data_IF_878618351565
#
_entry.id   IF_878618351565
#
_cell.length_a   1.000
_cell.length_b   1.000
_cell.length_c   1.000
_cell.angle_alpha   90.00
_cell.angle_beta   90.00
_cell.angle_gamma   90.00
#
_symmetry.space_group_name_H-M   'P 1'
#
loop_
_entity.id
_entity.type
_entity.pdbx_description
1 polymer ?
#
# COMPACT_ATOMS: atom_id res chain seq x y z
N UNK A 1 5.95 34.19 10.35
CA UNK A 1 6.53 33.09 10.92
C UNK A 1 6.87 31.61 10.27
N UNK A 2 8.08 31.26 9.84
CA UNK A 2 7.83 30.59 9.27
C UNK A 2 7.68 28.97 9.98
N UNK A 3 7.26 28.08 8.98
CA UNK A 3 6.76 26.87 9.79
C UNK A 3 8.08 25.75 9.59
N UNK A 4 8.84 25.63 10.99
CA UNK A 4 9.53 25.05 10.90
C UNK A 4 8.46 23.19 10.88
N UNK A 5 9.49 23.01 9.85
CA UNK A 5 8.81 21.40 9.61
C UNK A 5 9.92 20.38 10.23
N UNK A 6 9.02 19.82 11.27
CA UNK A 6 10.05 18.31 11.44
C UNK A 6 10.86 17.06 11.09
N UNK A 7 11.75 16.75 11.16
CA UNK A 7 11.58 15.51 9.97
C UNK A 7 10.97 14.71 10.28
N UNK A 8 10.49 13.95 11.96
CA UNK A 8 9.34 13.04 11.90
C UNK A 8 8.06 13.48 11.60
N UNK A 9 7.75 14.83 11.34
CA UNK A 9 6.07 14.93 10.77
C UNK A 9 6.75 14.85 9.34
N UNK A 10 7.55 15.28 8.50
CA UNK A 10 7.52 14.95 7.22
C UNK A 10 8.20 13.51 6.62
N UNK A 11 8.13 12.54 7.71
CA UNK A 11 8.52 11.00 7.29
C UNK A 11 6.92 10.50 7.15
N UNK A 12 6.20 11.10 8.45
CA UNK A 12 4.73 9.83 8.68
C UNK A 12 3.66 11.14 8.05
N UNK A 13 3.89 12.31 7.62
CA UNK A 13 3.34 12.72 6.25
C UNK A 13 3.56 11.88 5.10
N UNK A 14 4.82 12.00 4.57
CA UNK A 14 5.49 11.11 3.33
C UNK A 14 4.60 9.47 3.03
N UNK A 15 4.35 8.92 4.71
CA UNK A 15 4.03 7.34 4.71
C UNK A 15 2.27 7.37 5.05
N UNK A 16 1.62 8.62 4.72
CA UNK A 16 0.40 9.19 4.85
C UNK A 16 0.14 8.97 3.31
N UNK A 17 0.75 9.87 2.49
CA UNK A 17 0.86 9.75 1.15
C UNK A 17 0.92 9.04 0.13
N UNK A 18 1.90 7.95 0.49
CA UNK A 18 2.60 7.01 -0.48
C UNK A 18 1.33 5.94 -0.11
N UNK A 19 0.91 5.96 0.74
CA UNK A 19 -0.52 4.71 0.97
C UNK A 19 -1.55 5.31 0.19
N UNK A 20 -2.08 6.45 0.38
CA UNK A 20 -2.81 7.29 -0.32
C UNK A 20 -2.72 7.36 -2.05
N UNK A 21 -1.62 7.74 -2.51
CA UNK A 21 -1.34 7.94 -3.44
C UNK A 21 -0.01 7.75 -3.27
N UNK A 22 1.16 6.94 -4.20
CA UNK A 22 0.17 6.32 -5.23
C UNK A 22 -0.47 4.61 -5.33
N UNK A 23 -0.13 4.22 -3.76
CA UNK A 23 -0.42 3.01 -3.75
C UNK A 23 -2.31 2.94 -3.65
N UNK A 24 -3.01 3.58 -3.20
CA UNK A 24 -4.27 3.87 -3.48
C UNK A 24 -4.75 3.38 -4.74
N UNK A 25 -4.01 4.16 -5.73
CA UNK A 25 -4.48 4.55 -7.17
C UNK A 25 -4.15 2.90 -7.69
N UNK A 26 -2.61 2.41 -7.77
CA UNK A 26 -2.14 1.20 -7.93
C UNK A 26 -3.21 0.08 -7.25
N UNK A 27 -3.73 -0.21 -6.34
CA UNK A 27 -4.87 -0.86 -5.47
C UNK A 27 -5.85 -0.88 -6.14
N UNK A 28 -6.62 -0.27 -6.93
CA UNK A 28 -7.78 0.43 -7.76
C UNK A 28 -7.67 -0.35 -9.22
N UNK A 29 -6.47 0.00 -9.95
CA UNK A 29 -5.96 -0.37 -11.12
C UNK A 29 -5.81 -1.87 -11.25
N UNK A 30 -5.11 -2.82 -9.85
CA UNK A 30 -4.88 -3.84 -9.80
C UNK A 30 -6.26 -4.78 -9.90
N UNK A 31 -7.09 -4.12 -9.01
CA UNK A 31 -8.27 -4.93 -8.56
C UNK A 31 -9.55 -4.85 -10.02
N UNK A 32 -9.45 -3.71 -10.53
CA UNK A 32 -9.85 -3.94 -11.72
C UNK A 32 -9.28 -4.69 -12.90
N UNK A 33 -8.42 -4.85 -12.93
CA UNK A 33 -7.62 -5.86 -14.15
C UNK A 33 -7.72 -6.98 -13.56
N UNK A 34 -7.83 -7.22 -12.51
CA UNK A 34 -7.50 -8.59 -12.31
C UNK A 34 -9.61 -9.22 -12.24
N UNK A 35 -10.59 -7.95 -11.73
CA UNK A 35 -11.68 -8.96 -11.98
C UNK A 35 -11.69 -8.92 -13.68
N UNK A 36 -11.14 -8.83 -14.54
CA UNK A 36 -11.49 -8.93 -15.44
C UNK A 36 -11.64 -10.94 -15.84
N UNK A 37 -10.67 -11.12 -14.92
CA UNK A 37 -10.91 -12.79 -14.77
C UNK A 37 -12.24 -13.27 -14.34
N UNK A 38 -12.99 -12.65 -14.25
CA UNK A 38 -14.15 -13.06 -14.04
C UNK A 38 -15.33 -13.60 -15.84
N UNK A 39 -14.62 -12.79 -16.45
CA UNK A 39 -15.08 -12.65 -17.99
C UNK A 39 -14.00 -13.97 -18.58
N UNK A 40 -13.03 -14.07 -18.06
CA UNK A 40 -12.19 -15.67 -18.55
C UNK A 40 -11.20 -15.37 -18.59
N UNK A 41 -10.40 -16.43 -18.48
CA UNK A 41 -9.00 -16.29 -18.74
C UNK A 41 -8.06 -15.45 -19.84
N UNK A 42 -9.18 -15.28 -21.28
CA UNK A 42 -8.10 -14.65 -22.49
C UNK A 42 -8.67 -13.01 -22.25
N UNK A 43 -9.67 -12.61 -21.36
CA UNK A 43 -9.59 -11.23 -20.94
C UNK A 43 -8.85 -10.79 -20.32
N UNK A 44 -8.52 -11.19 -19.10
CA UNK A 44 -7.84 -11.12 -17.69
C UNK A 44 -6.31 -11.06 -18.68
N UNK A 45 -6.00 -12.04 -19.68
CA UNK A 45 -4.64 -12.30 -19.99
C UNK A 45 -4.42 -10.64 -21.29
N UNK A 46 -5.48 -10.20 -22.01
CA UNK A 46 -5.38 -9.91 -22.87
C UNK A 46 -5.64 -8.18 -21.87
N UNK A 47 -5.58 -7.68 -21.34
CA UNK A 47 -5.90 -6.77 -19.90
C UNK A 47 -4.29 -6.69 -19.68
N UNK A 48 -3.43 -7.70 -19.07
CA UNK A 48 -2.65 -7.86 -18.47
C UNK A 48 -1.43 -7.44 -19.51
N UNK A 49 -1.55 -8.45 -20.79
CA UNK A 49 -0.95 -8.07 -21.80
C UNK A 49 -0.66 -6.17 -22.11
N UNK A 50 -2.20 -5.76 -22.56
CA UNK A 50 -1.98 -4.39 -22.68
C UNK A 50 -0.94 -3.21 -21.53
N UNK A 51 -1.27 -3.56 -20.20
CA UNK A 51 -0.41 -2.92 -19.25
C UNK A 51 0.84 -3.30 -19.65
N UNK A 52 1.19 -4.72 -19.74
CA UNK A 52 2.69 -5.09 -20.11
C UNK A 52 3.14 -4.15 -21.53
N UNK A 53 2.21 -3.55 -22.24
CA UNK A 53 2.69 -2.77 -23.69
C UNK A 53 3.13 -1.26 -23.46
N UNK A 54 3.17 -1.01 -21.82
CA UNK A 54 2.79 0.34 -21.81
C UNK A 54 4.83 0.54 -21.66
N UNK A 55 5.38 1.73 -23.05
CA UNK A 55 6.82 2.14 -22.86
C UNK A 55 7.41 2.50 -21.46
N UNK A 56 8.51 2.23 -21.15
CA UNK A 56 9.13 2.18 -20.07
C UNK A 56 8.11 1.71 -18.68
N UNK A 57 7.69 0.44 -19.06
CA UNK A 57 6.56 -0.26 -17.58
C UNK A 57 7.30 -0.55 -16.86
N UNK A 58 8.49 -1.03 -16.53
CA UNK A 58 9.57 -1.18 -15.80
C UNK A 58 10.10 0.13 -14.62
N UNK A 59 10.01 1.43 -15.20
CA UNK A 59 10.44 2.55 -14.85
C UNK A 59 9.15 3.23 -13.84
N UNK A 60 8.31 2.85 -14.74
CA UNK A 60 6.76 3.56 -13.58
C UNK A 60 6.66 2.41 -12.59
N UNK A 61 6.53 1.13 -13.05
CA UNK A 61 6.52 0.44 -11.34
C UNK A 61 7.30 0.45 -10.52
N UNK A 62 8.40 0.72 -10.74
CA UNK A 62 9.67 1.43 -10.20
C UNK A 62 9.45 2.17 -9.36
N UNK A 63 8.97 3.50 -9.50
CA UNK A 63 8.69 5.17 -9.34
C UNK A 63 7.50 5.16 -8.62
N UNK A 64 6.24 3.97 -9.18
CA UNK A 64 4.86 4.91 -8.74
C UNK A 64 4.52 3.56 -7.74
N UNK A 65 5.12 2.45 -7.97
CA UNK A 65 4.52 1.05 -7.34
C UNK A 65 5.85 0.77 -6.09
N UNK A 66 7.05 0.19 -6.48
CA UNK A 66 7.92 -0.32 -5.70
C UNK A 66 8.59 0.86 -4.69
N UNK A 67 8.97 1.74 -5.10
CA UNK A 67 9.33 2.78 -3.86
C UNK A 67 8.53 3.54 -3.12
N UNK A 68 7.49 3.66 -3.58
CA UNK A 68 6.27 4.06 -2.41
C UNK A 68 5.78 2.58 -1.92
N UNK A 69 5.89 1.69 -1.96
CA UNK A 69 5.26 0.32 -1.21
C UNK A 69 6.27 -0.05 -0.53
N UNK A 70 7.70 0.27 -0.66
CA UNK A 70 8.25 -0.27 0.48
C UNK A 70 8.58 1.14 1.17
N UNK A 71 8.71 2.08 1.09
CA UNK A 71 8.63 3.17 2.07
C UNK A 71 7.33 2.81 2.90
N UNK A 72 6.51 2.45 2.31
CA UNK A 72 4.87 2.67 3.29
C UNK A 72 4.93 1.15 3.74
N UNK A 73 5.58 0.60 3.44
CA UNK A 73 5.91 -0.82 4.04
C UNK A 73 6.91 -0.97 5.64
N UNK A 74 7.89 -0.12 5.11
CA UNK A 74 9.00 -0.44 6.28
C UNK A 74 8.82 0.57 7.41
N UNK A 75 8.38 2.00 6.77
CA UNK A 75 7.99 3.10 7.52
C UNK A 75 6.65 2.74 8.54
N UNK A 76 5.83 2.11 7.81
CA UNK A 76 4.42 1.41 8.52
C UNK A 76 5.22 0.73 9.72
N UNK A 77 5.86 -0.17 9.24
CA UNK A 77 6.47 -1.28 10.94
C UNK A 77 6.95 -0.60 11.96
N UNK A 78 7.66 0.78 11.79
CA UNK A 78 8.31 1.74 12.50
C UNK A 78 6.89 2.40 13.10
N UNK A 79 5.90 3.13 12.56
CA UNK A 79 5.20 3.56 13.12
C UNK A 79 4.34 2.32 14.09
N UNK A 80 4.21 0.92 13.69
CA UNK A 80 3.42 -0.19 14.44
C UNK A 80 4.22 0.10 15.56
N UNK A 81 5.30 0.38 15.63
CA UNK A 81 6.41 -0.54 17.09
C UNK A 81 6.02 0.50 17.90
N UNK A 82 5.91 1.80 17.28
CA UNK A 82 5.49 2.87 18.25
C UNK A 82 3.94 3.00 19.04
N UNK A 83 3.23 2.29 18.50
CA UNK A 83 2.19 2.03 19.04
C UNK A 83 1.47 1.87 20.51
N UNK A 84 0.52 2.37 20.58
CA UNK A 84 -0.01 2.35 22.41
C UNK A 84 -1.68 2.05 22.52
N UNK A 85 -1.81 0.80 22.05
CA UNK A 85 -3.35 0.49 21.59
C UNK A 85 -4.12 0.83 23.02
N UNK A 86 -5.50 0.79 23.27
CA UNK A 86 -6.42 1.16 24.18
C UNK A 86 -7.65 0.44 24.40
N UNK A 87 -7.50 -0.44 23.57
CA UNK A 87 -9.26 -0.77 23.29
C UNK A 87 -9.45 -1.84 24.15
N UNK A 88 -8.88 -1.84 25.65
CA UNK A 88 -9.49 -2.66 26.41
C UNK A 88 -10.65 -1.32 27.25
N UNK A 89 -9.51 -0.05 27.73
CA UNK A 89 -10.49 0.70 28.07
C UNK A 89 -11.25 1.27 27.60
N UNK A 90 -10.88 1.85 26.44
CA UNK A 90 -11.62 2.91 25.42
C UNK A 90 -12.23 1.76 24.23
N UNK A 91 -13.23 1.14 24.13
CA UNK A 91 -13.54 0.05 23.52
C UNK A 91 -14.78 1.07 21.87
N UNK A 92 -14.10 2.18 22.09
CA UNK A 92 -14.62 2.88 20.49
C UNK A 92 -14.45 2.40 19.26
N UNK A 93 -15.23 2.17 17.84
CA UNK A 93 -14.81 1.84 17.00
C UNK A 93 -13.47 2.83 16.43
N UNK A 94 -13.25 3.83 16.89
CA UNK A 94 -11.82 4.49 16.31
C UNK A 94 -10.91 4.12 16.68
N UNK A 95 -10.61 3.07 17.89
CA UNK A 95 -9.59 2.64 18.89
C UNK A 95 -9.31 1.32 18.14
N UNK A 96 -10.44 0.65 17.95
CA UNK A 96 -10.45 -0.42 17.09
C UNK A 96 -9.86 -0.35 15.64
N UNK A 97 -10.45 0.19 15.07
CA UNK A 97 -9.63 0.62 13.65
C UNK A 97 -8.35 0.86 13.55
N UNK A 98 -7.56 1.43 14.51
CA UNK A 98 -6.35 2.58 14.85
C UNK A 98 -5.88 0.85 15.10
N UNK A 99 -5.92 -0.32 16.01
CA UNK A 99 -5.02 -1.45 16.03
C UNK A 99 -5.26 -2.51 14.83
N UNK A 100 -6.72 -2.64 14.25
CA UNK A 100 -7.15 -3.52 12.98
C UNK A 100 -6.07 -3.06 11.69
N UNK A 101 -6.10 -1.12 11.63
CA UNK A 101 -5.16 -1.41 11.01
C UNK A 101 -3.76 -1.87 10.94
N UNK A 102 -3.10 -1.58 12.08
CA UNK A 102 -1.59 -2.29 12.23
C UNK A 102 -1.14 -3.68 12.43
N UNK A 103 -2.83 -4.49 12.75
CA UNK A 103 -2.26 -5.61 12.80
C UNK A 103 -2.74 -5.95 11.32
N UNK A 104 -3.50 -5.65 10.11
CA UNK A 104 -3.96 -5.59 8.94
C UNK A 104 -2.58 -5.76 7.98
N UNK A 105 -1.62 -4.55 8.42
CA UNK A 105 -0.54 -3.99 7.50
C UNK A 105 0.48 -4.73 8.01
N UNK A 106 0.88 -5.36 9.12
CA UNK A 106 1.84 -6.30 8.97
C UNK A 106 1.09 -7.72 8.94
N UNK A 107 0.10 -8.32 8.59
CA UNK A 107 -0.12 -9.60 7.88
C UNK A 107 -0.07 -9.24 6.44
N UNK A 108 -0.28 -7.97 5.73
CA UNK A 108 -0.14 -7.72 4.50
C UNK A 108 1.09 -7.50 4.09
N UNK A 109 2.49 -7.51 5.14
CA UNK A 109 3.47 -6.92 4.36
C UNK A 109 4.14 -8.28 4.50
N UNK A 110 3.53 -9.43 5.10
CA UNK A 110 4.15 -10.97 4.53
C UNK A 110 3.42 -11.31 3.25
N UNK A 111 2.06 -11.37 2.96
CA UNK A 111 1.48 -11.66 2.12
C UNK A 111 2.10 -10.94 0.31
N UNK A 112 2.21 -9.28 0.97
CA UNK A 112 2.70 -8.87 -0.42
C UNK A 112 3.96 -9.47 -0.70
N UNK A 113 4.90 -9.81 0.25
CA UNK A 113 6.52 -9.95 0.06
C UNK A 113 5.99 -11.42 -0.76
N UNK A 114 5.23 -12.10 -0.14
CA UNK A 114 5.03 -13.45 -1.08
C UNK A 114 4.40 -13.19 -2.49
N UNK A 115 3.47 -12.54 -2.32
CA UNK A 115 2.35 -12.58 -3.66
C UNK A 115 3.89 -11.88 -4.63
N UNK A 116 4.13 -10.69 -3.85
CA UNK A 116 5.12 -10.00 -5.64
C UNK A 116 6.33 -11.04 -5.82
N UNK A 117 7.07 -11.78 -4.76
CA UNK A 117 8.08 -12.46 -5.68
C UNK A 117 7.48 -14.16 -6.47
N UNK A 118 6.31 -14.20 -6.69
CA UNK A 118 5.67 -15.24 -6.78
C UNK A 118 4.79 -14.64 -8.01
N UNK A 119 4.21 -13.30 -8.10
CA UNK A 119 2.75 -12.94 -9.34
C UNK A 119 3.29 -11.65 -9.72
N UNK A 120 4.64 -11.27 -9.79
CA UNK A 120 4.90 -10.07 -10.79
C UNK A 120 5.16 -10.41 -11.83
#
# INVERSE_FOLDING_TARGET
>A
MAIRLSRTFILRKLHQLSGIMPLGLFLLEHFYTNSKALTGPADFNNAVKDLQSIPYILFVEIGGIFIPLIYHALYGLVITVEARPNNLNYPYPRNWFYTIQRVTGIILFFFITFHVLNFR
#
